data_IF_888285779660
#
_entry.id   IF_888285779660
#
_cell.length_a   1.000
_cell.length_b   1.000
_cell.length_c   1.000
_cell.angle_alpha   90.00
_cell.angle_beta   90.00
_cell.angle_gamma   90.00
#
_symmetry.space_group_name_H-M   'P 1'
#
loop_
_entity.id
_entity.type
_entity.pdbx_description
1 polymer ?
#
# COMPACT_ATOMS: atom_id res chain seq x y z
N UNK A 1 -2.76 17.62 8.53
CA UNK A 1 -1.41 17.10 8.41
C UNK A 1 -0.77 16.45 7.01
N UNK A 2 -1.29 15.28 6.96
CA UNK A 2 -1.54 14.08 5.68
C UNK A 2 -0.79 14.97 4.57
N UNK A 3 -1.70 15.60 4.12
CA UNK A 3 -1.68 16.35 3.01
C UNK A 3 -0.52 17.72 2.92
N UNK A 4 -0.50 17.86 3.88
CA UNK A 4 0.37 18.89 4.21
C UNK A 4 1.88 18.31 3.50
N UNK A 5 2.33 17.18 4.57
CA UNK A 5 3.40 16.16 4.19
C UNK A 5 3.95 15.96 2.86
N UNK A 6 2.18 15.65 2.28
CA UNK A 6 2.61 15.04 0.64
C UNK A 6 2.70 15.95 0.27
N UNK A 7 2.66 17.69 0.43
CA UNK A 7 2.44 18.78 -0.73
C UNK A 7 4.39 18.87 -0.26
N UNK A 8 4.81 18.84 0.74
CA UNK A 8 6.32 19.32 0.65
C UNK A 8 7.16 18.10 0.09
N UNK A 9 6.91 16.96 -0.11
CA UNK A 9 7.52 15.90 -0.71
C UNK A 9 7.30 15.82 -2.49
N UNK A 10 5.56 16.14 -2.76
CA UNK A 10 5.70 15.67 -4.26
C UNK A 10 5.24 17.31 -4.97
N UNK A 11 6.14 18.49 -4.47
CA UNK A 11 5.99 19.69 -5.28
C UNK A 11 7.31 20.43 -5.43
N UNK A 12 7.45 21.01 -6.51
CA UNK A 12 8.66 21.83 -6.66
C UNK A 12 8.16 23.21 -7.22
N UNK A 13 9.20 24.33 -6.72
CA UNK A 13 9.06 25.25 -7.40
C UNK A 13 9.13 25.62 -8.76
N UNK A 14 8.16 26.06 -9.43
CA UNK A 14 8.12 26.65 -10.84
C UNK A 14 8.63 27.83 -10.99
N UNK A 15 9.07 27.69 -12.50
CA UNK A 15 10.07 29.18 -12.66
C UNK A 15 9.31 30.88 -11.90
N UNK A 16 8.03 30.57 -12.17
CA UNK A 16 7.31 31.84 -11.68
C UNK A 16 6.90 31.84 -10.39
N UNK A 17 7.38 32.72 -9.86
CA UNK A 17 7.35 33.44 -8.94
C UNK A 17 6.05 32.80 -7.78
N UNK A 18 6.12 32.02 -6.77
CA UNK A 18 4.93 32.10 -5.80
C UNK A 18 4.00 30.47 -6.22
N UNK A 19 4.59 30.35 -7.79
CA UNK A 19 3.87 28.89 -8.26
C UNK A 19 4.45 27.63 -7.97
N UNK A 20 3.87 26.62 -7.99
CA UNK A 20 4.15 25.26 -7.39
C UNK A 20 4.30 24.29 -8.83
N UNK A 21 4.67 23.18 -9.03
CA UNK A 21 4.11 22.12 -9.78
C UNK A 21 4.55 20.85 -9.04
N UNK A 22 3.22 19.75 -9.75
CA UNK A 22 3.96 18.55 -9.03
C UNK A 22 5.35 17.80 -9.52
N UNK A 23 6.08 17.53 -8.91
CA UNK A 23 7.50 17.06 -9.38
C UNK A 23 7.02 15.71 -9.77
N UNK A 24 5.69 14.72 -10.44
CA UNK A 24 5.44 13.58 -10.85
C UNK A 24 5.55 13.84 -12.30
N UNK A 25 5.91 12.11 -13.05
CA UNK A 25 5.81 12.09 -14.39
C UNK A 25 4.39 11.91 -15.01
N UNK A 26 3.81 12.76 -15.77
CA UNK A 26 2.35 12.89 -16.06
C UNK A 26 1.89 11.71 -16.95
N UNK A 27 3.35 10.73 -17.55
CA UNK A 27 3.22 9.19 -18.08
C UNK A 27 2.54 8.44 -17.20
N UNK A 28 2.64 8.80 -15.69
CA UNK A 28 2.19 7.41 -15.10
C UNK A 28 1.25 7.51 -14.91
N UNK A 29 0.11 8.90 -15.29
CA UNK A 29 -1.09 8.67 -15.60
C UNK A 29 -2.29 7.55 -16.14
N UNK A 30 -1.20 7.20 -17.45
CA UNK A 30 -1.63 6.66 -18.50
C UNK A 30 -1.25 4.76 -18.43
N UNK A 31 -0.50 4.22 -16.95
CA UNK A 31 0.00 3.08 -16.63
C UNK A 31 -0.66 1.97 -16.88
N UNK A 32 -2.43 2.36 -16.61
CA UNK A 32 -3.51 1.39 -16.73
C UNK A 32 -2.95 0.28 -17.39
N UNK A 33 -2.45 0.56 -18.96
CA UNK A 33 -2.07 -0.83 -20.14
C UNK A 33 -1.71 -1.82 -19.70
N UNK A 34 -1.18 -2.04 -18.29
CA UNK A 34 -0.44 -3.44 -17.47
C UNK A 34 -1.28 -4.26 -16.94
N UNK A 35 -2.36 -4.41 -16.48
CA UNK A 35 -3.14 -5.11 -15.60
C UNK A 35 -2.68 -6.56 -15.68
N UNK A 36 -1.65 -7.02 -14.51
CA UNK A 36 -1.65 -8.45 -14.30
C UNK A 36 -2.82 -9.29 -14.27
N UNK A 37 -2.88 -10.61 -15.28
CA UNK A 37 -3.57 -11.79 -14.65
C UNK A 37 -3.83 -12.13 -13.53
N UNK A 38 -5.32 -13.02 -12.97
CA UNK A 38 -5.11 -13.04 -11.68
C UNK A 38 -4.36 -14.04 -11.24
N UNK A 39 -4.13 -15.05 -12.41
CA UNK A 39 -2.87 -16.54 -12.92
C UNK A 39 -1.77 -15.79 -12.40
N UNK A 40 -1.13 -14.64 -13.13
CA UNK A 40 0.11 -14.41 -12.99
C UNK A 40 0.20 -13.58 -11.47
N UNK A 41 -0.94 -12.93 -10.64
CA UNK A 41 -0.69 -12.34 -9.66
C UNK A 41 -0.51 -13.89 -8.40
N UNK A 42 -1.21 -14.88 -8.46
CA UNK A 42 -0.96 -16.26 -8.00
C UNK A 42 -0.21 -16.00 -7.81
N UNK A 43 0.39 -16.87 -9.37
CA UNK A 43 1.84 -17.32 -9.39
C UNK A 43 3.01 -16.68 -8.98
N UNK A 44 3.16 -15.01 -8.66
CA UNK A 44 4.06 -14.27 -7.86
C UNK A 44 3.50 -14.43 -6.24
N UNK A 45 2.11 -14.37 -6.18
CA UNK A 45 2.45 -14.55 -4.48
C UNK A 45 2.81 -15.87 -3.87
N UNK A 46 2.81 -17.07 -4.94
CA UNK A 46 3.07 -18.28 -4.12
C UNK A 46 4.53 -18.48 -4.19
N UNK A 47 5.38 -17.49 -4.74
CA UNK A 47 7.02 -17.25 -4.70
C UNK A 47 7.61 -16.68 -3.69
N UNK A 48 6.52 -15.43 -2.35
CA UNK A 48 7.03 -14.97 -1.52
C UNK A 48 7.44 -16.09 -0.38
N UNK A 49 8.38 -16.27 0.21
CA UNK A 49 9.30 -17.00 0.85
C UNK A 49 9.60 -16.53 2.53
N UNK A 50 9.47 -15.50 2.65
CA UNK A 50 10.00 -14.05 3.98
C UNK A 50 8.54 -14.03 4.89
N UNK A 51 8.56 -14.63 5.87
CA UNK A 51 7.42 -13.38 7.08
C UNK A 51 6.71 -12.55 6.25
N UNK A 52 5.20 -12.13 6.55
CA UNK A 52 4.33 -11.49 5.63
C UNK A 52 3.67 -11.00 6.59
N UNK A 53 3.00 -10.11 6.86
CA UNK A 53 2.06 -9.11 7.65
C UNK A 53 1.52 -8.19 6.34
N UNK A 54 0.42 -8.64 6.53
CA UNK A 54 -0.86 -7.53 5.67
C UNK A 54 -1.16 -7.05 6.93
N UNK A 55 -1.78 -5.40 6.95
CA UNK A 55 -2.57 -4.75 7.38
C UNK A 55 -3.55 -4.37 6.41
N UNK A 56 -4.58 -4.38 6.71
CA UNK A 56 -5.57 -3.66 5.78
C UNK A 56 -6.62 -2.88 6.84
N UNK A 57 -6.90 -1.51 6.13
CA UNK A 57 -7.37 -0.43 6.85
C UNK A 57 -9.00 -0.66 6.16
N UNK A 58 -10.16 -0.27 7.33
CA UNK A 58 -11.52 -0.60 6.94
C UNK A 58 -12.30 0.44 7.64
N UNK A 59 -12.61 1.03 6.44
CA UNK A 59 -12.95 0.85 5.39
C UNK A 59 -12.16 0.80 4.14
N UNK A 60 -10.75 1.48 4.26
CA UNK A 60 -9.82 1.53 3.44
C UNK A 60 -10.12 1.89 1.94
N UNK A 61 -9.55 0.48 0.97
CA UNK A 61 -9.43 1.14 -0.76
C UNK A 61 -10.32 -0.10 -1.03
N UNK A 62 -11.47 -0.10 -1.63
CA UNK A 62 -12.09 -1.57 -2.41
C UNK A 62 -11.87 -1.92 -3.60
N UNK A 63 -10.61 -1.42 -4.35
CA UNK A 63 -10.14 -2.10 -5.74
C UNK A 63 -10.20 -2.74 -5.99
N UNK A 64 -9.61 -3.95 -4.66
CA UNK A 64 -8.56 -5.07 -4.80
C UNK A 64 -10.39 -5.77 -5.03
N UNK A 65 -11.58 -5.87 -5.05
CA UNK A 65 -12.74 -6.83 -4.97
C UNK A 65 -12.96 -7.86 -3.90
N UNK A 66 -13.01 -9.08 -4.64
CA UNK A 66 -12.92 -10.47 -4.54
C UNK A 66 -11.82 -11.38 -4.43
N UNK A 67 -10.63 -10.55 -5.29
CA UNK A 67 -9.44 -11.67 -5.45
C UNK A 67 -8.32 -11.05 -4.06
N UNK A 68 -8.68 -10.19 -3.21
CA UNK A 68 -7.62 -9.97 -2.35
C UNK A 68 -7.73 -11.15 -1.59
N UNK A 69 -8.62 -11.88 -0.90
CA UNK A 69 -8.55 -13.02 -0.02
C UNK A 69 -7.70 -13.97 -0.84
N UNK A 70 -7.83 -14.48 -2.11
CA UNK A 70 -7.56 -15.57 -2.80
C UNK A 70 -5.92 -15.09 -2.64
N UNK A 71 -5.45 -13.81 -3.07
CA UNK A 71 -4.22 -13.56 -2.80
C UNK A 71 -3.46 -13.82 -1.33
N UNK A 72 -4.18 -13.28 -0.75
CA UNK A 72 -3.74 -13.26 0.82
C UNK A 72 -3.76 -15.05 1.05
N UNK A 73 -4.57 -15.67 0.93
CA UNK A 73 -4.22 -17.18 0.91
C UNK A 73 -3.26 -17.54 0.76
N UNK A 74 -2.87 -17.10 -0.96
CA UNK A 74 -1.79 -17.93 -1.60
C UNK A 74 -0.08 -17.66 -1.07
N UNK A 75 -0.18 -16.15 -0.17
CA UNK A 75 0.77 -16.04 -0.04
C UNK A 75 1.02 -16.55 1.58
N UNK A 76 0.18 -16.74 2.31
CA UNK A 76 -0.19 -17.75 3.54
C UNK A 76 0.53 -19.11 3.19
N UNK A 77 0.08 -20.04 2.48
CA UNK A 77 0.61 -20.94 1.64
C UNK A 77 1.77 -20.87 1.47
N UNK A 78 2.62 -20.29 1.34
CA UNK A 78 4.27 -20.00 0.99
C UNK A 78 4.86 -19.84 1.98
N UNK A 79 4.69 -18.84 2.98
CA UNK A 79 5.37 -18.21 4.29
C UNK A 79 5.62 -19.19 5.50
N UNK A 80 7.03 -19.09 6.19
CA UNK A 80 6.84 -19.76 7.51
C UNK A 80 6.07 -18.61 8.47
N UNK A 81 5.36 -17.77 8.42
CA UNK A 81 4.95 -16.77 9.19
C UNK A 81 4.15 -15.75 8.45
N UNK A 82 3.15 -15.48 8.47
CA UNK A 82 1.80 -14.51 8.11
C UNK A 82 1.15 -14.30 9.34
N UNK A 83 0.78 -13.02 8.65
CA UNK A 83 -0.24 -12.14 10.12
C UNK A 83 -0.75 -11.17 9.47
N UNK A 84 -1.91 -11.16 9.82
CA UNK A 84 -3.22 -10.21 8.89
C UNK A 84 -4.22 -9.67 10.29
N UNK A 85 -4.40 -7.81 9.74
CA UNK A 85 -4.51 -7.18 11.01
C UNK A 85 -5.45 -6.14 10.07
N UNK A 86 -6.62 -5.77 10.82
CA UNK A 86 -7.43 -4.83 10.20
C UNK A 86 -7.37 -3.84 11.07
N UNK A 87 -7.12 -2.52 10.49
CA UNK A 87 -7.12 -1.02 11.32
C UNK A 87 -8.17 -0.04 10.85
N UNK A 88 -9.11 0.69 11.77
CA UNK A 88 -10.11 1.34 11.28
C UNK A 88 -9.41 2.37 10.88
N UNK A 89 -9.90 3.31 9.32
CA UNK A 89 -9.35 4.16 8.95
C UNK A 89 -9.88 4.30 7.36
N UNK A 90 -9.26 5.32 6.97
CA UNK A 90 -9.11 5.09 5.24
C UNK A 90 -7.65 4.82 4.76
N UNK A 91 -7.87 4.58 3.26
CA UNK A 91 -6.80 4.11 2.32
C UNK A 91 -5.42 4.84 3.27
N UNK A 92 -5.26 5.79 3.77
CA UNK A 92 -4.06 6.18 4.19
C UNK A 92 -3.71 6.07 5.81
N UNK A 93 -4.39 5.55 6.39
CA UNK A 93 -4.73 5.13 7.92
C UNK A 93 -3.17 5.45 8.36
N UNK A 94 -1.95 4.80 7.91
CA UNK A 94 -0.58 4.66 8.13
C UNK A 94 -0.36 6.15 8.42
N UNK A 95 -0.73 7.40 7.49
CA UNK A 95 -0.18 8.57 7.33
C UNK A 95 -1.21 9.27 8.18
N UNK A 96 -2.24 9.35 8.43
CA UNK A 96 -3.19 10.11 9.04
C UNK A 96 -3.12 9.45 10.83
N UNK A 97 -3.61 8.41 11.30
CA UNK A 97 -3.54 7.76 12.35
C UNK A 97 -2.54 6.81 12.28
N UNK A 98 -0.81 6.94 12.23
CA UNK A 98 -0.27 6.09 12.49
C UNK A 98 0.27 5.07 13.75
N UNK A 99 -0.31 5.97 15.39
CA UNK A 99 -0.54 5.35 16.26
C UNK A 99 -0.99 3.28 16.12
N UNK A 100 -2.45 3.52 15.04
CA UNK A 100 -2.93 2.58 14.98
C UNK A 100 -2.15 1.15 14.36
N UNK A 101 -1.43 1.76 13.49
CA UNK A 101 -0.43 0.89 12.52
C UNK A 101 1.02 0.35 13.27
N UNK A 102 1.61 1.41 13.78
CA UNK A 102 3.04 1.74 13.89
C UNK A 102 3.61 0.51 15.17
N UNK A 103 2.74 0.15 15.93
CA UNK A 103 2.82 -1.34 17.28
C UNK A 103 2.67 -1.89 16.38
N UNK A 104 2.09 -2.81 15.14
CA UNK A 104 1.80 -3.75 14.45
C UNK A 104 2.94 -4.03 14.08
N UNK A 105 3.80 -3.44 12.83
CA UNK A 105 4.62 -3.29 12.46
C UNK A 105 6.06 -3.58 13.35
N UNK A 106 5.92 -2.71 14.55
CA UNK A 106 6.82 -2.81 15.62
C UNK A 106 7.45 -3.98 16.43
N UNK A 107 6.17 -4.47 16.34
CA UNK A 107 5.75 -6.40 16.71
C UNK A 107 6.30 -7.08 16.11
N UNK A 108 5.64 -7.17 14.99
CA UNK A 108 6.18 -7.87 13.48
C UNK A 108 7.36 -8.10 13.22
N UNK A 109 8.15 -6.89 13.35
CA UNK A 109 9.79 -6.45 13.23
C UNK A 109 10.58 -7.23 14.31
N UNK A 110 10.46 -7.21 15.74
CA UNK A 110 10.96 -7.56 17.07
C UNK A 110 11.20 -8.86 17.07
N UNK A 111 10.07 -9.43 16.39
CA UNK A 111 9.97 -11.28 16.78
C UNK A 111 10.60 -12.15 15.60
#
# INVERSE_FOLDING_TARGET
EAAEILMKRGMQPAHERGKYYFSRDPRLKVSFLGVLSLDLILQFASQIRCPYLNIRAIPGQTIHGENYGKVLEKVEEGVRRFEYHEVEGTHHVHLNEPEKVAPIINRFLRD
#
